data_IF_576863088086
#
_entry.id   IF_576863088086
#
_cell.length_a   1.000
_cell.length_b   1.000
_cell.length_c   1.000
_cell.angle_alpha   90.00
_cell.angle_beta   90.00
_cell.angle_gamma   90.00
#
_symmetry.space_group_name_H-M   'P 1'
#
loop_
_entity.id
_entity.type
_entity.pdbx_description
1 polymer ?
#
# COMPACT_ATOMS: atom_id res chain seq x y z
N UNK A 1 39.76 47.38 10.32
CA UNK A 1 37.93 46.86 10.53
C UNK A 1 37.69 45.99 10.00
N UNK A 2 38.20 44.81 10.43
CA UNK A 2 37.56 43.72 9.55
C UNK A 2 37.39 42.27 10.46
N UNK A 3 36.39 42.63 11.06
CA UNK A 3 35.98 41.64 11.90
C UNK A 3 34.39 41.75 11.87
N UNK A 4 33.69 40.96 11.58
CA UNK A 4 31.96 40.70 11.91
C UNK A 4 30.98 40.61 10.75
N UNK A 5 31.53 39.66 9.69
CA UNK A 5 30.94 38.90 9.09
C UNK A 5 30.93 37.52 9.09
N UNK A 6 31.35 37.11 9.71
CA UNK A 6 31.55 35.76 10.14
C UNK A 6 30.61 34.96 10.98
N UNK A 7 29.51 35.63 11.39
CA UNK A 7 28.15 35.17 12.62
C UNK A 7 27.37 34.70 12.06
N UNK A 8 26.64 34.82 10.99
CA UNK A 8 25.38 34.78 10.67
C UNK A 8 25.57 32.90 10.00
N UNK A 9 26.07 32.41 9.71
CA UNK A 9 26.15 31.10 9.34
C UNK A 9 25.65 30.10 9.74
N UNK A 10 24.95 30.09 11.60
CA UNK A 10 24.21 29.61 12.38
C UNK A 10 22.82 29.36 11.60
N UNK A 11 22.80 27.30 11.56
CA UNK A 11 22.15 27.03 11.34
C UNK A 11 20.25 27.01 10.90
N UNK A 12 20.48 27.16 10.00
CA UNK A 12 18.87 26.34 9.68
C UNK A 12 19.32 25.07 9.75
N UNK A 13 19.23 24.26 10.55
CA UNK A 13 18.99 23.11 10.52
C UNK A 13 17.62 22.65 9.92
N UNK A 14 17.37 22.84 8.94
CA UNK A 14 15.95 22.33 8.19
C UNK A 14 16.12 20.62 8.23
N UNK A 15 15.10 20.68 9.50
CA UNK A 15 14.67 19.19 10.22
C UNK A 15 13.69 18.80 8.61
N UNK A 16 13.95 18.18 7.75
CA UNK A 16 13.21 17.84 6.70
C UNK A 16 12.71 16.47 7.14
N UNK A 17 11.81 16.06 8.19
CA UNK A 17 11.10 15.43 8.78
C UNK A 17 9.76 14.87 7.61
N UNK A 18 10.45 13.86 7.10
CA UNK A 18 9.58 13.32 5.89
C UNK A 18 8.13 12.60 6.63
N UNK A 19 7.34 13.25 5.64
CA UNK A 19 6.28 12.68 6.33
C UNK A 19 5.79 11.39 6.75
N UNK A 20 5.57 10.68 7.51
CA UNK A 20 5.41 9.46 8.21
C UNK A 20 3.68 8.80 8.09
N UNK A 21 3.84 8.07 7.26
CA UNK A 21 2.71 7.18 6.45
C UNK A 21 2.44 5.98 6.68
N UNK A 22 1.29 5.23 7.58
CA UNK A 22 1.50 4.16 7.80
C UNK A 22 0.08 3.74 7.71
N UNK A 23 0.33 2.43 7.28
CA UNK A 23 -1.13 1.71 6.39
C UNK A 23 -0.94 0.29 7.38
N UNK A 24 -1.74 0.27 8.15
CA UNK A 24 -2.69 -0.72 8.75
C UNK A 24 -3.24 -2.03 8.10
N UNK A 25 -3.51 -2.86 7.47
CA UNK A 25 -4.15 -3.85 7.26
C UNK A 25 -4.90 -4.64 8.15
N UNK A 26 -6.28 -4.41 8.56
CA UNK A 26 -6.74 -5.61 9.52
C UNK A 26 -7.98 -6.54 8.85
N UNK A 27 -7.40 -7.83 8.97
CA UNK A 27 -7.96 -8.79 8.91
C UNK A 27 -9.61 -8.81 8.40
N UNK A 28 -10.10 -8.50 9.75
CA UNK A 28 -11.61 -8.60 10.17
C UNK A 28 -11.80 -10.18 10.58
N UNK A 29 -12.95 -10.56 10.65
CA UNK A 29 -13.73 -11.72 10.91
C UNK A 29 -13.98 -12.65 9.52
N UNK A 30 -13.51 -13.63 9.67
CA UNK A 30 -13.67 -14.67 8.52
C UNK A 30 -14.78 -14.71 7.77
N UNK A 31 -15.28 -14.50 7.21
CA UNK A 31 -16.88 -15.15 6.10
C UNK A 31 -17.74 -13.30 6.59
N UNK A 32 -17.22 -12.26 6.98
CA UNK A 32 -17.78 -11.23 7.35
C UNK A 32 -17.33 -10.34 6.74
N UNK A 33 -16.87 -9.98 5.39
CA UNK A 33 -16.79 -9.21 4.75
C UNK A 33 -16.33 -7.73 4.84
N UNK A 34 -15.48 -7.80 6.14
CA UNK A 34 -15.24 -6.35 7.12
C UNK A 34 -13.69 -6.09 6.81
N UNK A 35 -13.04 -6.75 6.51
CA UNK A 35 -11.68 -6.30 5.74
C UNK A 35 -11.43 -4.81 6.08
N UNK A 36 -10.15 -4.31 6.46
CA UNK A 36 -10.18 -2.69 6.87
C UNK A 36 -8.89 -2.22 6.51
N UNK A 37 -8.73 -1.13 5.55
CA UNK A 37 -7.27 -0.41 6.01
C UNK A 37 -7.34 0.65 6.84
N UNK A 38 -6.42 0.95 7.75
CA UNK A 38 -6.82 2.44 8.68
C UNK A 38 -5.26 3.01 7.89
N UNK A 39 -5.07 4.16 7.96
CA UNK A 39 -4.32 5.21 7.56
C UNK A 39 -4.02 5.95 8.30
N UNK A 40 -2.79 6.17 8.52
CA UNK A 40 -2.26 7.09 9.51
C UNK A 40 -1.24 8.12 8.33
N UNK A 41 -1.26 9.42 9.45
CA UNK A 41 -0.19 10.64 8.96
C UNK A 41 0.35 11.69 10.18
N UNK A 42 1.30 11.12 10.18
CA UNK A 42 2.39 11.85 11.24
C UNK A 42 1.87 11.68 12.84
N UNK A 43 1.73 10.02 12.85
CA UNK A 43 1.31 9.40 14.16
C UNK A 43 -0.38 9.97 14.06
N UNK A 44 -1.11 10.25 13.41
CA UNK A 44 -2.64 10.71 13.16
C UNK A 44 -3.17 9.85 12.73
N UNK A 45 -4.42 9.49 13.44
CA UNK A 45 -5.17 8.40 12.67
C UNK A 45 -6.02 9.54 11.02
N UNK A 46 -5.70 9.14 10.05
CA UNK A 46 -6.50 10.04 9.26
C UNK A 46 -7.74 9.41 8.58
N UNK A 47 -7.83 7.64 8.50
CA UNK A 47 -9.03 6.96 8.25
C UNK A 47 -8.69 5.49 8.78
N UNK A 48 -9.64 5.34 9.73
CA UNK A 48 -10.03 4.05 9.73
C UNK A 48 -10.39 2.70 8.80
N UNK A 49 -11.58 3.34 7.59
CA UNK A 49 -11.84 2.48 6.51
C UNK A 49 -11.03 3.09 5.59
N UNK A 50 -9.94 3.05 5.12
CA UNK A 50 -9.14 3.92 4.31
C UNK A 50 -9.59 3.92 2.54
N UNK A 51 -9.44 2.60 2.46
CA UNK A 51 -9.87 1.85 1.17
C UNK A 51 -11.42 2.33 0.57
N UNK A 52 -12.32 2.05 1.52
CA UNK A 52 -14.01 2.27 1.18
C UNK A 52 -14.05 3.53 1.35
N UNK A 53 -13.22 4.72 1.99
CA UNK A 53 -13.58 6.17 1.90
C UNK A 53 -13.31 6.53 0.83
N UNK A 54 -12.11 6.32 -0.17
CA UNK A 54 -11.56 6.41 -1.29
C UNK A 54 -12.34 6.27 -2.34
N UNK A 55 -12.38 4.71 -2.70
CA UNK A 55 -13.64 3.59 -3.42
C UNK A 55 -14.47 3.67 -3.30
N UNK A 56 -15.87 4.23 -2.77
CA UNK A 56 -16.66 3.83 -2.05
C UNK A 56 -17.35 2.39 -2.18
N UNK A 57 -16.36 1.29 -1.82
CA UNK A 57 -16.45 -0.07 -1.85
C UNK A 57 -15.77 -0.57 -0.92
N UNK A 58 -16.21 -1.44 -0.50
CA UNK A 58 -15.25 -2.46 0.68
C UNK A 58 -13.96 -3.35 0.09
N UNK A 59 -13.13 -3.52 1.34
CA UNK A 59 -11.73 -4.09 0.56
C UNK A 59 -11.84 -5.39 0.43
N UNK A 60 -12.67 -6.07 1.26
CA UNK A 60 -12.85 -7.74 0.61
C UNK A 60 -13.16 -8.47 2.43
N UNK A 61 -13.01 -9.52 2.05
CA UNK A 61 -13.12 -10.60 2.83
C UNK A 61 -11.26 -11.07 3.42
N UNK A 62 -11.12 -11.00 4.34
CA UNK A 62 -9.59 -11.90 5.36
C UNK A 62 -8.45 -11.10 4.50
N UNK A 63 -7.93 -9.73 4.18
CA UNK A 63 -6.91 -9.08 3.76
C UNK A 63 -6.24 -9.64 5.00
N UNK A 64 -4.59 -9.86 4.28
CA UNK A 64 -3.94 -10.60 4.78
C UNK A 64 -2.23 -10.32 4.83
N UNK A 65 -1.88 -9.61 3.66
CA UNK A 65 -0.79 -9.08 3.25
C UNK A 65 -0.41 -7.70 2.28
N UNK A 66 0.11 -7.07 2.96
CA UNK A 66 0.29 -5.57 2.32
C UNK A 66 2.01 -5.37 1.66
N UNK A 67 1.95 -4.83 -0.04
CA UNK A 67 3.63 -5.02 -0.31
C UNK A 67 3.73 -3.72 -1.59
N UNK A 68 4.63 -2.43 -0.87
CA UNK A 68 4.52 -2.24 -2.06
C UNK A 68 5.57 -2.13 -3.10
N UNK A 69 5.11 -2.55 -4.28
CA UNK A 69 5.83 -3.01 -5.67
C UNK A 69 6.79 -2.00 -6.15
N UNK A 70 6.02 -1.15 -6.15
CA UNK A 70 7.14 0.34 -6.40
C UNK A 70 6.63 1.65 -5.86
N UNK A 71 7.44 2.97 -6.15
CA UNK A 71 6.68 4.22 -5.20
C UNK A 71 5.19 4.85 -5.99
N UNK A 72 4.47 3.70 -7.21
CA UNK A 72 3.10 4.31 -7.56
C UNK A 72 2.46 3.39 -7.39
N UNK A 73 2.82 2.09 -6.55
CA UNK A 73 1.57 0.88 -6.99
C UNK A 73 2.18 0.18 -5.55
N UNK A 74 1.01 -0.55 -5.04
CA UNK A 74 0.88 -1.14 -3.89
C UNK A 74 0.11 -2.38 -4.19
N UNK A 75 -0.25 -3.64 -3.68
CA UNK A 75 -0.65 -4.96 -3.83
C UNK A 75 -1.16 -5.53 -2.45
N UNK A 76 -2.11 -5.88 -2.79
CA UNK A 76 -3.11 -6.64 -0.82
C UNK A 76 -3.48 -7.57 -1.51
N UNK A 77 -3.18 -8.92 -0.78
CA UNK A 77 -3.66 -10.07 -0.89
C UNK A 77 -5.32 -9.88 -0.02
N UNK A 78 -6.27 -10.54 -0.96
CA UNK A 78 -7.52 -10.09 -0.25
C UNK A 78 -7.88 -12.57 -0.20
N UNK A 79 -7.59 -12.45 0.63
CA UNK A 79 -7.81 -13.87 1.00
C UNK A 79 -8.59 -15.04 0.81
N UNK A 80 -10.03 -14.54 1.32
CA UNK A 80 -11.29 -15.20 1.49
C UNK A 80 -11.90 -14.69 -0.02
N UNK A 81 -11.66 -13.42 -0.13
CA UNK A 81 -12.42 -13.02 -1.47
C UNK A 81 -11.34 -13.56 -2.90
N UNK A 82 -10.53 -14.57 -2.53
CA UNK A 82 -9.44 -14.64 -3.79
C UNK A 82 -8.84 -13.86 -4.93
N UNK A 83 -8.84 -12.60 -4.29
CA UNK A 83 -8.37 -11.63 -4.94
C UNK A 83 -7.09 -11.33 -5.33
N UNK A 84 -6.27 -10.62 -5.77
CA UNK A 84 -5.57 -9.44 -5.34
C UNK A 84 -5.53 -8.13 -5.76
N UNK A 85 -5.80 -7.39 -4.89
CA UNK A 85 -5.88 -5.70 -4.72
C UNK A 85 -4.94 -5.26 -5.32
N UNK A 86 -4.92 -4.22 -6.41
CA UNK A 86 -3.76 -3.27 -6.54
C UNK A 86 -4.52 -1.79 -6.65
N UNK A 87 -4.03 -1.04 -5.28
CA UNK A 87 -3.99 0.71 -4.83
C UNK A 87 -2.37 1.16 -5.37
N UNK A 88 -2.88 3.05 -5.95
CA UNK A 88 -2.07 3.92 -6.07
C UNK A 88 -1.72 4.12 -4.40
N UNK A 89 -0.46 5.15 -3.87
CA UNK A 89 -0.21 5.71 -2.87
C UNK A 89 -1.22 6.52 -2.19
N UNK A 90 -2.02 6.42 -3.13
CA UNK A 90 -3.79 7.50 -2.51
C UNK A 90 -4.19 6.55 -2.28
N UNK A 91 -4.17 5.38 -2.07
CA UNK A 91 -5.28 4.29 -1.49
C UNK A 91 -6.57 3.88 -2.67
N UNK A 92 -6.50 4.91 -4.28
CA UNK A 92 -7.25 4.68 -5.45
C UNK A 92 -6.71 2.86 -5.51
N UNK A 93 -8.18 2.87 -6.15
CA UNK A 93 -8.37 1.24 -6.90
C UNK A 93 -7.56 1.53 -8.50
N UNK A 94 -6.58 0.64 -8.74
CA UNK A 94 -5.68 0.92 -9.95
C UNK A 94 -6.34 -0.69 -10.57
N UNK A 95 -6.45 -1.82 -9.76
CA UNK A 95 -6.63 -3.31 -10.71
C UNK A 95 -7.17 -3.95 -9.39
N UNK A 96 -7.62 -5.26 -9.67
CA UNK A 96 -7.64 -6.34 -8.58
C UNK A 96 -7.42 -7.85 -10.16
N UNK A 97 -6.87 -8.64 -9.60
CA UNK A 97 -6.89 -10.10 -10.32
C UNK A 97 -8.26 -10.92 -10.53
N UNK A 98 -8.62 -11.79 -10.97
CA UNK A 98 -9.19 -13.14 -11.15
C UNK A 98 -9.06 -13.85 -9.99
N UNK A 99 -9.46 -15.19 -10.12
CA UNK A 99 -9.45 -15.66 -8.86
C UNK A 99 -8.33 -16.07 -8.58
N UNK A 100 -7.59 -16.29 -7.45
CA UNK A 100 -6.19 -16.58 -6.86
C UNK A 100 -6.31 -16.97 -5.55
N UNK A 101 -7.12 -18.06 -5.57
CA UNK A 101 -7.20 -19.04 -4.22
C UNK A 101 -6.16 -19.27 -3.37
N UNK A 102 -6.08 -19.28 -1.83
CA UNK A 102 -5.45 -18.92 -0.68
C UNK A 102 -4.08 -17.96 -0.76
N UNK A 103 -4.84 -17.01 -1.21
CA UNK A 103 -3.30 -15.86 -1.68
C UNK A 103 -3.46 -15.27 0.10
N UNK A 104 -1.78 -15.51 0.28
CA UNK A 104 -1.79 -15.31 2.08
C UNK A 104 -0.71 -14.06 2.15
N UNK A 105 1.04 -14.30 1.06
CA UNK A 105 1.77 -13.73 1.10
C UNK A 105 1.90 -13.27 0.27
N UNK A 106 2.87 -11.79 -0.14
CA UNK A 106 3.59 -11.15 -1.17
C UNK A 106 4.89 -11.47 -1.38
N UNK A 107 5.43 -11.50 -2.85
CA UNK A 107 7.03 -10.80 -2.70
C UNK A 107 7.04 -10.10 -3.58
N UNK A 108 7.62 -9.38 -3.59
CA UNK A 108 7.84 -8.63 -5.47
C UNK A 108 9.10 -8.33 -5.80
N UNK A 109 9.56 -8.28 -6.93
CA UNK A 109 10.84 -7.87 -7.68
C UNK A 109 11.29 -6.47 -8.01
N UNK A 110 9.64 -5.81 -7.85
CA UNK A 110 9.44 -4.40 -8.60
C UNK A 110 8.76 -4.65 -9.62
N UNK A 111 8.93 -5.55 -10.32
CA UNK A 111 8.18 -5.60 -12.01
C UNK A 111 6.72 -7.24 -11.92
N UNK A 112 7.41 -8.05 -10.76
CA UNK A 112 6.13 -9.43 -10.65
C UNK A 112 5.77 -9.08 -9.49
N UNK A 113 4.58 -9.81 -9.19
CA UNK A 113 3.97 -10.18 -7.65
C UNK A 113 4.47 -11.45 -7.51
N UNK A 114 4.88 -11.77 -6.61
CA UNK A 114 4.75 -13.54 -6.47
C UNK A 114 3.86 -13.89 -5.14
N UNK A 115 3.13 -14.66 -5.43
CA UNK A 115 2.00 -15.49 -4.63
C UNK A 115 2.43 -16.71 -4.28
N UNK A 116 2.61 -17.30 -3.05
CA UNK A 116 2.38 -18.50 -2.84
C UNK A 116 1.18 -18.93 -2.49
N UNK A 117 0.86 -20.11 -3.51
CA UNK A 117 -0.27 -20.36 -2.90
C UNK A 117 -0.11 -22.29 -3.00
N UNK A 118 -0.91 -23.42 -2.64
CA UNK A 118 -0.95 -24.15 -1.89
C UNK A 118 -0.85 -25.37 -2.90
N UNK A 119 -0.97 -24.93 -4.39
CA UNK A 119 -0.99 -25.58 -5.56
C UNK A 119 0.14 -24.53 -6.67
N UNK A 120 1.03 -23.95 -6.09
CA UNK A 120 2.29 -23.35 -6.51
C UNK A 120 1.68 -22.37 -7.84
N UNK A 121 1.42 -21.16 -8.07
CA UNK A 121 1.35 -20.29 -9.29
C UNK A 121 2.34 -18.73 -8.89
N UNK A 122 2.49 -18.45 -10.35
CA UNK A 122 3.32 -16.76 -10.17
C UNK A 122 2.13 -16.59 -10.62
N UNK A 123 2.14 -14.87 -10.33
CA UNK A 123 0.62 -14.20 -10.90
C UNK A 123 1.64 -13.02 -10.97
N UNK A 124 1.48 -12.49 -12.31
CA UNK A 124 1.94 -11.30 -12.76
C UNK A 124 1.45 -10.26 -12.63
N UNK A 125 1.81 -9.10 -12.17
CA UNK A 125 0.42 -7.89 -11.94
C UNK A 125 -0.09 -7.54 -12.99
N UNK A 126 -1.58 -7.19 -12.83
CA UNK A 126 -2.12 -6.74 -14.47
C UNK A 126 -0.93 -6.04 -15.19
N UNK A 127 -1.10 -5.84 -16.70
CA UNK A 127 -0.67 -4.93 -17.40
C UNK A 127 -0.57 -3.67 -17.38
N UNK A 128 -1.94 -3.54 -17.12
CA UNK A 128 -2.61 -2.58 -17.05
C UNK A 128 -2.36 -1.30 -15.61
N UNK A 129 -1.96 -2.15 -14.48
CA UNK A 129 -1.33 -1.18 -13.13
C UNK A 129 0.25 -1.08 -13.24
N UNK A 130 0.80 -2.22 -14.24
CA UNK A 130 2.17 -1.70 -14.41
C UNK A 130 2.24 -0.49 -15.53
N UNK A 131 1.04 -0.44 -16.33
CA UNK A 131 1.68 0.34 -17.58
C UNK A 131 0.75 1.75 -16.64
N UNK A 132 0.06 2.18 -15.87
CA UNK A 132 0.07 3.08 -14.75
C UNK A 132 0.77 3.45 -13.88
N UNK A 133 1.59 2.76 -13.32
CA UNK A 133 2.65 3.00 -12.20
C UNK A 133 4.19 3.65 -13.20
N UNK A 134 4.10 3.77 -14.53
CA UNK A 134 5.10 3.83 -15.27
C UNK A 134 5.32 4.92 -15.62
N UNK A 135 3.97 5.98 -15.56
CA UNK A 135 3.36 6.75 -16.42
C UNK A 135 3.16 8.18 -15.19
#
# INVERSE_FOLDING_TARGET
>A
MKKLILSLLCSVAINIYGQERIILLNEGNWQADNGKMSYFEDGKVVSNQWFRDVNKRKLGDTPNDIIQINKNLIAITINWSNIIQFISPDGKRVAETEDVPNNRKLATDGRYVYVPIAYGSRITAPKNALDKATN
#
